data_IF_678160009236
#
_entry.id   IF_678160009236
#
_cell.length_a   1.000
_cell.length_b   1.000
_cell.length_c   1.000
_cell.angle_alpha   90.00
_cell.angle_beta   90.00
_cell.angle_gamma   90.00
#
_symmetry.space_group_name_H-M   'P 1'
#
loop_
_entity.id
_entity.type
_entity.pdbx_description
1 polymer ?
#
# COMPACT_ATOMS: atom_id res chain seq x y z
N UNK A 1 13.27 1.99 14.40
CA UNK A 1 12.36 1.50 14.12
C UNK A 1 12.27 2.43 12.66
N UNK A 2 11.62 1.13 12.13
CA UNK A 2 11.23 1.58 10.61
C UNK A 2 9.97 1.27 10.71
N UNK A 3 9.02 1.82 10.20
CA UNK A 3 7.29 1.99 9.81
C UNK A 3 7.31 2.01 8.05
N UNK A 4 6.89 0.74 7.77
CA UNK A 4 6.90 0.36 5.73
C UNK A 4 5.31 0.90 6.00
N UNK A 5 4.48 1.66 6.61
CA UNK A 5 2.74 2.19 6.17
C UNK A 5 2.88 3.01 7.09
N UNK A 6 2.62 4.37 6.93
CA UNK A 6 2.21 5.33 7.01
C UNK A 6 1.36 6.81 5.89
N UNK A 7 0.89 6.94 6.14
CA UNK A 7 -0.38 8.06 6.26
C UNK A 7 0.06 9.31 5.84
N UNK A 8 0.82 9.87 5.21
CA UNK A 8 1.03 11.87 5.68
C UNK A 8 0.54 12.32 5.05
N UNK A 9 -0.62 12.43 4.09
CA UNK A 9 -1.59 12.95 3.57
C UNK A 9 -1.98 13.88 2.73
N UNK A 10 -0.19 14.40 2.55
CA UNK A 10 -0.12 15.78 1.54
C UNK A 10 1.06 14.99 0.99
N UNK A 11 0.37 15.89 -0.35
CA UNK A 11 -0.07 16.67 -0.84
C UNK A 11 -2.09 16.14 -0.92
N UNK A 12 -2.66 17.44 -0.55
CA UNK A 12 -4.02 17.56 -0.95
C UNK A 12 -5.36 17.09 0.10
N UNK A 13 -4.84 16.30 1.64
CA UNK A 13 -5.41 16.21 2.54
C UNK A 13 -5.07 16.90 4.31
N UNK A 14 -4.31 18.07 4.20
CA UNK A 14 -3.57 18.42 4.62
C UNK A 14 -4.91 18.41 6.33
N UNK A 15 -5.99 18.90 5.93
CA UNK A 15 -6.75 18.69 7.10
C UNK A 15 -6.62 17.17 8.31
N UNK A 16 -6.25 16.70 7.60
CA UNK A 16 -5.94 15.25 8.41
C UNK A 16 -4.50 14.61 8.78
N UNK A 17 -3.74 15.25 8.23
CA UNK A 17 -2.03 14.66 8.58
C UNK A 17 -1.66 15.76 7.62
N UNK A 18 -0.18 16.12 7.79
CA UNK A 18 0.55 16.65 7.14
C UNK A 18 1.67 16.04 7.01
N UNK A 19 3.16 16.37 6.36
CA UNK A 19 4.44 15.57 6.39
C UNK A 19 5.31 16.25 7.59
N UNK A 20 4.92 17.03 7.93
CA UNK A 20 6.04 17.70 9.64
C UNK A 20 4.84 17.04 10.61
N UNK A 21 3.51 16.92 10.49
CA UNK A 21 2.81 16.59 12.04
C UNK A 21 3.32 15.23 12.08
N UNK A 22 3.34 13.99 10.56
CA UNK A 22 3.08 13.07 10.51
C UNK A 22 5.47 12.37 11.04
N UNK A 23 5.65 13.32 10.43
CA UNK A 23 7.34 13.30 10.94
C UNK A 23 7.74 13.29 12.61
N UNK A 24 6.82 14.71 12.93
CA UNK A 24 6.81 14.86 14.65
C UNK A 24 6.37 13.27 15.34
N UNK A 25 5.74 12.97 14.66
CA UNK A 25 4.43 11.39 15.00
C UNK A 25 5.70 9.98 15.61
N UNK A 26 6.38 10.06 14.33
CA UNK A 26 7.09 9.37 13.96
C UNK A 26 7.94 9.68 14.74
N UNK A 27 8.96 10.58 14.89
CA UNK A 27 10.47 10.66 15.58
C UNK A 27 9.68 10.76 17.52
N UNK A 28 8.46 11.19 17.98
CA UNK A 28 8.30 10.27 19.07
C UNK A 28 7.99 9.30 19.49
N UNK A 29 7.35 8.44 18.61
CA UNK A 29 7.34 7.02 18.80
C UNK A 29 8.65 6.19 18.35
N UNK A 30 9.72 7.45 18.23
CA UNK A 30 11.27 6.15 17.92
C UNK A 30 11.47 5.36 16.47
N UNK A 31 10.35 6.05 15.77
CA UNK A 31 11.00 5.61 14.20
C UNK A 31 11.45 7.09 13.36
N UNK A 32 13.08 6.12 12.92
CA UNK A 32 13.92 7.05 12.13
C UNK A 32 13.79 6.72 10.96
N UNK A 33 12.78 6.18 10.35
CA UNK A 33 12.38 5.71 9.03
C UNK A 33 10.97 5.86 8.76
N UNK A 34 9.91 5.75 7.56
CA UNK A 34 8.70 5.69 7.57
C UNK A 34 8.40 6.02 6.00
N UNK A 35 7.93 5.07 5.41
CA UNK A 35 7.28 4.66 4.40
C UNK A 35 5.84 5.28 3.88
N UNK A 36 5.90 6.74 3.16
CA UNK A 36 4.62 6.98 3.02
C UNK A 36 3.91 6.77 1.94
N UNK A 37 2.67 6.31 2.19
CA UNK A 37 1.40 5.74 0.93
C UNK A 37 1.33 6.59 0.20
N UNK A 38 0.77 6.48 -1.47
CA UNK A 38 0.40 7.23 -1.93
C UNK A 38 -1.03 7.46 -2.34
N UNK A 39 -1.74 7.74 -1.86
CA UNK A 39 -3.09 8.07 -1.53
C UNK A 39 -3.28 9.31 -1.32
N UNK A 40 -2.52 10.08 -1.93
CA UNK A 40 -2.48 11.56 -1.72
C UNK A 40 -3.55 12.56 -3.09
N UNK A 41 -3.41 13.58 -3.14
CA UNK A 41 -3.78 14.78 -4.12
C UNK A 41 -3.31 15.72 -4.40
N UNK A 42 -2.79 15.62 -5.49
CA UNK A 42 -3.10 14.23 -6.42
C UNK A 42 -2.22 13.01 -6.30
N UNK A 43 -2.25 11.80 -6.31
CA UNK A 43 -1.91 10.48 -6.68
C UNK A 43 -0.54 10.67 -6.72
N UNK A 44 0.10 9.66 -5.95
CA UNK A 44 2.05 9.94 -6.13
C UNK A 44 1.99 8.75 -7.45
N UNK A 45 1.60 9.14 -8.61
CA UNK A 45 1.60 8.70 -9.27
C UNK A 45 2.42 8.79 -10.75
N UNK A 46 3.18 10.14 -10.55
CA UNK A 46 4.56 10.39 -11.48
C UNK A 46 5.56 11.12 -10.63
N UNK A 47 6.74 11.20 -11.35
CA UNK A 47 8.12 11.96 -10.27
C UNK A 47 7.81 12.88 -9.84
N UNK A 48 6.91 13.96 -10.03
CA UNK A 48 6.91 15.18 -9.42
C UNK A 48 6.17 15.75 -8.53
N UNK A 49 5.38 14.41 -7.73
CA UNK A 49 4.98 14.63 -6.91
C UNK A 49 5.49 13.38 -5.77
N UNK A 50 6.38 12.84 -6.44
CA UNK A 50 7.60 12.24 -5.34
C UNK A 50 8.47 13.10 -4.71
N UNK A 51 8.91 13.72 -5.80
CA UNK A 51 9.66 15.02 -5.27
C UNK A 51 9.55 16.13 -4.86
N UNK A 52 7.79 16.07 -4.94
CA UNK A 52 7.37 17.27 -4.09
C UNK A 52 7.35 16.83 -2.28
N UNK A 53 6.76 15.71 -2.04
CA UNK A 53 7.08 14.56 -1.00
C UNK A 53 8.53 14.84 -0.38
N UNK A 54 9.41 14.61 -0.94
CA UNK A 54 10.60 14.29 -0.44
C UNK A 54 11.42 15.68 -0.04
N UNK A 55 11.16 16.81 -1.18
CA UNK A 55 11.65 18.52 -0.62
C UNK A 55 11.22 18.69 0.55
N UNK A 56 9.87 18.38 0.38
CA UNK A 56 8.93 18.90 1.54
C UNK A 56 9.73 18.15 2.72
N UNK A 57 9.66 17.08 3.18
CA UNK A 57 10.49 16.71 4.20
C UNK A 57 11.51 16.79 4.29
N UNK A 58 12.18 16.39 3.46
CA UNK A 58 13.66 17.62 3.76
C UNK A 58 13.38 18.95 4.57
N UNK A 59 13.14 19.60 4.42
CA UNK A 59 12.68 20.79 4.92
C UNK A 59 12.34 20.44 6.90
N UNK A 60 11.62 19.27 6.62
CA UNK A 60 11.14 19.08 8.25
C UNK A 60 12.40 18.68 8.77
N UNK A 61 13.21 17.68 8.34
CA UNK A 61 14.45 17.16 8.95
C UNK A 61 14.59 16.50 10.27
N UNK A 62 13.27 15.50 10.44
CA UNK A 62 13.30 15.34 11.87
C UNK A 62 13.58 13.29 11.78
N UNK A 63 12.56 12.72 10.02
CA UNK A 63 13.52 11.27 10.35
C UNK A 63 13.26 11.23 8.60
N UNK A 64 13.71 9.82 8.25
CA UNK A 64 13.64 9.66 6.92
C UNK A 64 12.33 9.80 6.09
N UNK A 65 11.95 10.53 5.37
CA UNK A 65 10.99 9.92 4.44
C UNK A 65 10.77 9.48 3.34
N UNK A 66 10.85 8.80 3.08
CA UNK A 66 10.34 6.96 1.25
C UNK A 66 9.10 7.67 0.76
N UNK A 67 8.77 7.61 -0.17
CA UNK A 67 7.80 7.80 -0.80
C UNK A 67 7.70 6.54 -1.48
N UNK A 68 6.12 6.12 -1.48
CA UNK A 68 5.61 4.91 -1.89
C UNK A 68 4.50 5.33 -3.20
N UNK A 69 5.02 4.72 -4.13
CA UNK A 69 4.72 5.26 -5.84
C UNK A 69 2.92 4.18 -6.02
N UNK A 70 2.39 4.98 -6.94
CA UNK A 70 1.23 4.30 -6.98
C UNK A 70 1.13 3.19 -8.21
N UNK A 71 0.44 1.85 -7.98
CA UNK A 71 0.74 1.00 -9.48
C UNK A 71 0.11 1.63 -10.21
N UNK A 72 -0.94 2.11 -10.06
CA UNK A 72 -1.90 2.67 -11.63
C UNK A 72 -2.42 4.41 -11.59
N UNK A 73 -2.40 4.62 -12.36
CA UNK A 73 -2.34 6.67 -12.79
C UNK A 73 -3.58 6.58 -11.64
N UNK A 74 -3.80 7.66 -11.05
CA UNK A 74 -4.83 7.79 -10.16
C UNK A 74 -5.47 6.96 -9.32
N UNK A 75 -4.83 5.88 -9.44
CA UNK A 75 -5.42 4.70 -8.48
C UNK A 75 -7.02 4.42 -9.02
N UNK A 76 -6.86 4.02 -10.12
CA UNK A 76 -7.88 3.92 -11.13
C UNK A 76 -8.37 2.28 -11.50
N UNK A 77 -7.33 1.52 -11.26
CA UNK A 77 -6.85 0.21 -11.62
C UNK A 77 -6.81 0.39 -12.95
N UNK A 78 -6.71 1.21 -14.11
CA UNK A 78 -6.89 0.92 -15.39
C UNK A 78 -5.52 0.69 -16.68
N UNK A 79 -4.61 1.89 -16.20
CA UNK A 79 -3.72 1.98 -16.67
C UNK A 79 -2.28 1.86 -15.80
N UNK A 80 -1.22 1.17 -15.82
CA UNK A 80 0.34 1.27 -14.76
C UNK A 80 0.36 3.04 -14.51
N UNK A 81 1.04 3.32 -13.20
CA UNK A 81 1.60 4.45 -13.12
C UNK A 81 3.17 4.62 -13.82
N UNK A 82 3.67 5.81 -13.53
CA UNK A 82 4.64 6.06 -14.41
C UNK A 82 5.81 5.33 -13.32
N UNK A 83 6.09 4.13 -12.98
CA UNK A 83 6.86 3.38 -12.07
C UNK A 83 8.01 3.95 -12.50
N UNK A 84 8.53 3.60 -13.50
CA UNK A 84 10.11 3.98 -13.58
C UNK A 84 10.58 5.07 -13.51
N UNK A 85 9.93 5.85 -13.96
CA UNK A 85 9.87 7.56 -13.81
C UNK A 85 10.18 7.81 -11.91
N UNK A 86 9.22 7.39 -11.28
CA UNK A 86 9.05 7.14 -9.86
C UNK A 86 10.37 6.63 -9.29
N UNK A 87 10.64 5.41 -9.46
CA UNK A 87 12.01 4.73 -9.18
C UNK A 87 13.00 5.30 -9.32
N UNK A 88 13.16 6.70 -10.48
CA UNK A 88 14.86 7.52 -11.35
C UNK A 88 14.33 8.52 -9.76
N UNK A 89 12.99 8.91 -9.36
CA UNK A 89 13.07 9.71 -8.22
C UNK A 89 13.06 9.34 -7.03
N UNK A 90 13.56 7.84 -6.68
CA UNK A 90 14.00 7.33 -5.44
C UNK A 90 12.59 6.65 -4.47
N UNK A 91 11.83 6.20 -5.71
CA UNK A 91 10.51 5.35 -4.71
C UNK A 91 11.11 3.92 -4.65
N UNK A 92 11.11 3.42 -3.47
CA UNK A 92 11.79 2.04 -2.93
C UNK A 92 10.53 0.96 -2.91
N UNK A 93 9.10 1.42 -3.21
CA UNK A 93 8.47 0.10 -3.49
C UNK A 93 6.65 1.17 -4.28
N UNK A 94 5.98 0.23 -4.42
CA UNK A 94 4.60 0.80 -5.44
C UNK A 94 3.51 0.17 -4.48
N UNK A 95 2.52 0.54 -4.50
CA UNK A 95 1.43 0.12 -3.48
C UNK A 95 0.02 0.77 -4.38
N UNK A 96 -1.28 -0.02 -3.94
CA UNK A 96 -1.99 0.58 -4.28
C UNK A 96 -3.08 1.05 -3.33
N UNK A 97 -2.40 1.37 -2.08
CA UNK A 97 -3.44 1.13 -0.93
C UNK A 97 -4.26 2.23 -0.55
N UNK A 98 -5.48 1.63 -0.26
CA UNK A 98 -6.47 2.16 0.25
C UNK A 98 -7.54 1.45 -0.80
N UNK A 99 -6.66 0.70 -2.01
CA UNK A 99 -7.53 0.18 -3.08
C UNK A 99 -6.92 -1.27 -3.56
N UNK A 100 -7.72 -2.20 -3.64
CA UNK A 100 -6.36 -3.18 -4.58
C UNK A 100 -7.33 -3.18 -6.19
N UNK A 101 -5.64 -3.65 -6.98
CA UNK A 101 -6.05 -3.57 -8.55
C UNK A 101 -6.53 -4.85 -8.67
N UNK A 102 -8.19 -4.55 -8.95
CA UNK A 102 -8.74 -6.04 -9.09
C UNK A 102 -8.43 -6.31 -10.83
N UNK A 103 -7.99 -5.95 -11.96
CA UNK A 103 -7.41 -6.58 -12.71
C UNK A 103 -6.41 -7.33 -12.45
N UNK A 104 -6.21 -8.91 -12.48
CA UNK A 104 -4.72 -9.74 -12.04
C UNK A 104 -3.76 -9.52 -13.39
N UNK A 105 -4.08 -9.21 -14.52
CA UNK A 105 -3.03 -9.18 -15.40
C UNK A 105 -2.44 -7.85 -15.63
N UNK A 106 -3.12 -7.02 -15.11
CA UNK A 106 -2.66 -5.47 -15.15
C UNK A 106 -1.82 -5.53 -13.59
N UNK A 107 -1.71 -6.16 -12.81
CA UNK A 107 -1.03 -6.10 -11.46
C UNK A 107 0.24 -7.06 -11.27
N UNK A 108 0.04 -8.46 -12.06
CA UNK A 108 1.09 -8.87 -12.60
C UNK A 108 2.07 -7.96 -13.57
N UNK A 109 1.81 -7.38 -14.19
CA UNK A 109 2.08 -6.42 -15.01
C UNK A 109 3.15 -5.67 -14.13
N UNK A 110 2.45 -4.66 -13.52
CA UNK A 110 3.19 -3.97 -12.16
C UNK A 110 4.12 -4.78 -11.63
N UNK A 111 3.99 -5.89 -11.20
CA UNK A 111 5.27 -6.97 -10.01
C UNK A 111 5.93 -7.29 -11.25
N UNK A 112 6.20 -7.52 -12.35
CA UNK A 112 7.11 -7.88 -13.35
C UNK A 112 7.86 -6.63 -13.46
N UNK A 113 7.73 -5.22 -14.29
CA UNK A 113 8.16 -4.15 -13.67
C UNK A 113 8.98 -3.81 -12.35
N UNK A 114 8.52 -4.31 -11.56
CA UNK A 114 9.00 -4.10 -9.51
C UNK A 114 9.98 -5.21 -9.85
N UNK A 115 9.59 -5.97 -9.86
CA UNK A 115 10.51 -7.61 -9.94
C UNK A 115 12.32 -7.10 -10.77
N UNK A 116 11.68 -6.30 -12.10
CA UNK A 116 13.40 -5.74 -13.00
C UNK A 116 13.68 -4.46 -12.21
N UNK A 117 13.20 -3.98 -11.37
CA UNK A 117 13.88 -2.44 -10.94
C UNK A 117 14.22 -3.04 -10.04
N UNK A 118 13.60 -4.26 -9.01
CA UNK A 118 13.93 -3.94 -7.69
C UNK A 118 13.72 -3.78 -6.36
N UNK A 119 12.33 -3.34 -6.88
CA UNK A 119 11.38 -2.82 -5.79
C UNK A 119 10.36 -3.79 -5.47
N UNK A 120 9.62 -3.28 -4.22
CA UNK A 120 8.99 -3.74 -3.43
C UNK A 120 7.32 -3.50 -3.69
N UNK A 121 6.76 -4.72 -3.87
CA UNK A 121 5.55 -4.24 -4.11
C UNK A 121 4.48 -4.70 -2.57
N UNK A 122 4.38 -3.07 -1.86
CA UNK A 122 3.20 -2.88 -1.19
C UNK A 122 1.62 -3.02 -0.77
N UNK A 123 0.90 -4.83 -0.92
CA UNK A 123 -0.11 -4.92 -1.34
C UNK A 123 -1.56 -4.53 -0.28
N UNK A 124 -2.03 -3.95 -0.19
CA UNK A 124 -3.76 -3.80 0.51
C UNK A 124 -4.42 -4.61 -0.17
N UNK A 125 -4.52 -5.48 0.68
CA UNK A 125 -5.26 -6.81 0.55
C UNK A 125 -7.04 -6.36 0.29
N UNK A 126 -7.97 -6.44 -0.63
CA UNK A 126 -9.61 -5.87 -0.15
C UNK A 126 -9.95 -6.15 -1.66
N UNK A 127 -10.79 -7.03 -1.92
CA UNK A 127 -11.36 -7.36 -2.75
C UNK A 127 -12.92 -5.89 -2.46
N UNK A 128 -13.22 -5.38 -3.44
CA UNK A 128 -13.67 -4.27 -3.61
C UNK A 128 -15.19 -4.65 -3.90
N UNK A 129 -15.67 -5.95 -4.80
CA UNK A 129 -16.70 -6.76 -4.88
C UNK A 129 -17.58 -7.34 -3.11
N UNK A 130 -16.29 -7.91 -2.81
CA UNK A 130 -16.77 -8.28 -1.20
C UNK A 130 -17.28 -7.62 -0.33
N UNK A 131 -16.48 -6.33 -0.31
CA UNK A 131 -16.98 -5.26 0.80
C UNK A 131 -18.10 -5.04 1.43
N UNK A 132 -19.33 -4.94 -0.68
CA UNK A 132 -20.37 -5.26 -0.45
C UNK A 132 -20.97 -3.92 0.20
N UNK A 133 -20.26 -2.80 0.74
CA UNK A 133 -20.67 -2.09 1.99
C UNK A 133 -20.93 -2.19 3.38
N UNK A 134 -19.74 -3.00 3.33
CA UNK A 134 -19.67 -3.55 4.87
C UNK A 134 -18.58 -2.45 5.44
N UNK A 135 -18.78 -2.77 7.23
CA UNK A 135 -18.28 -1.16 7.52
C UNK A 135 -17.21 -2.06 8.47
N UNK A 136 -17.19 -3.12 9.06
CA UNK A 136 -16.93 -3.85 10.12
C UNK A 136 -16.83 -4.99 9.60
N UNK A 137 -15.75 -6.07 10.59
CA UNK A 137 -15.33 -7.50 10.40
C UNK A 137 -16.84 -8.05 10.75
N UNK A 138 -17.73 -8.96 9.80
CA UNK A 138 -18.49 -10.12 9.85
C UNK A 138 -18.34 -11.30 11.00
N UNK A 139 -19.23 -10.59 11.84
CA UNK A 139 -19.00 -11.15 13.49
C UNK A 139 -20.62 -11.15 14.32
N UNK A 140 -20.06 -11.57 15.38
CA UNK A 140 -21.05 -11.42 16.52
C UNK A 140 -21.75 -10.28 16.70
N UNK A 141 -20.39 -9.50 16.87
CA UNK A 141 -20.44 -8.00 17.34
C UNK A 141 -21.28 -7.27 16.27
N UNK A 142 -21.02 -7.17 15.07
CA UNK A 142 -21.29 -7.01 13.52
C UNK A 142 -23.30 -7.08 13.77
N UNK A 143 -23.01 -8.19 14.15
CA UNK A 143 -25.25 -9.15 14.26
C UNK A 143 -25.45 -7.91 15.64
N UNK A 144 -24.54 -7.95 16.35
CA UNK A 144 -25.39 -7.22 17.93
C UNK A 144 -25.76 -6.01 17.19
N UNK A 145 -25.09 -4.92 16.91
CA UNK A 145 -25.24 -3.65 16.58
C UNK A 145 -25.76 -3.38 15.10
N UNK A 146 -26.43 -4.37 14.48
CA UNK A 146 -27.49 -4.24 13.42
C UNK A 146 -26.48 -3.95 11.90
N UNK A 147 -25.37 -3.79 11.92
CA UNK A 147 -24.13 -3.44 11.00
C UNK A 147 -23.98 -4.15 10.06
N UNK A 148 -23.92 -3.97 8.59
CA UNK A 148 -23.23 -4.81 7.64
C UNK A 148 -21.59 -5.35 8.07
N UNK A 149 -21.62 -6.54 8.02
CA UNK A 149 -20.40 -7.26 8.22
C UNK A 149 -19.50 -7.19 6.55
N UNK A 150 -18.49 -7.38 7.07
CA UNK A 150 -17.27 -7.65 5.99
C UNK A 150 -16.92 -9.14 6.07
N UNK A 151 -16.87 -9.72 5.27
CA UNK A 151 -16.40 -11.17 5.21
C UNK A 151 -14.62 -11.37 5.22
N UNK A 152 -13.90 -12.36 5.95
CA UNK A 152 -12.59 -12.74 5.65
C UNK A 152 -12.22 -12.44 4.04
N UNK A 153 -12.74 -13.44 3.50
CA UNK A 153 -12.49 -13.73 2.04
C UNK A 153 -12.56 -12.65 1.36
N UNK A 154 -12.55 -11.40 1.94
CA UNK A 154 -12.29 -10.08 0.97
C UNK A 154 -10.72 -9.56 1.22
N UNK A 155 -10.04 -10.10 2.08
CA UNK A 155 -8.70 -9.68 2.48
C UNK A 155 -7.89 -11.42 1.95
N UNK A 156 -8.57 -12.22 2.21
CA UNK A 156 -8.14 -14.10 1.66
C UNK A 156 -7.92 -14.56 0.48
N UNK A 157 -8.95 -14.04 -0.67
CA UNK A 157 -8.60 -13.81 -1.85
C UNK A 157 -7.42 -13.02 -2.78
N UNK A 158 -7.35 -11.92 -2.07
CA UNK A 158 -6.41 -11.02 -2.34
C UNK A 158 -4.96 -11.55 -2.21
N UNK A 159 -5.10 -11.91 -0.94
CA UNK A 159 -3.64 -12.51 -0.73
C UNK A 159 -3.49 -13.34 -1.27
N UNK A 160 -4.20 -14.52 -1.54
CA UNK A 160 -3.88 -15.71 -2.38
C UNK A 160 -3.64 -15.51 -3.77
N UNK A 161 -3.87 -14.97 -4.22
CA UNK A 161 -3.95 -13.65 -5.25
C UNK A 161 -2.57 -13.18 -5.85
N UNK A 162 -2.42 -12.45 -4.67
CA UNK A 162 -1.12 -11.49 -4.83
C UNK A 162 -0.03 -12.56 -4.78
N UNK A 163 0.02 -13.49 -3.59
CA UNK A 163 1.18 -14.37 -3.71
C UNK A 163 1.50 -15.23 -4.41
N UNK A 164 0.25 -15.82 -5.44
CA UNK A 164 0.56 -16.50 -6.51
C UNK A 164 1.29 -15.64 -7.90
N UNK A 165 1.01 -14.20 -7.79
CA UNK A 165 1.70 -13.32 -8.89
C UNK A 165 2.85 -12.84 -8.48
N UNK A 166 3.45 -12.61 -6.97
CA UNK A 166 4.52 -12.81 -6.65
C UNK A 166 5.40 -14.06 -7.15
N UNK A 167 4.99 -14.83 -6.90
CA UNK A 167 5.84 -16.44 -6.80
C UNK A 167 5.95 -16.60 -8.08
N UNK A 168 5.17 -15.89 -9.89
CA UNK A 168 5.19 -16.00 -10.97
C UNK A 168 5.94 -15.31 -11.75
N UNK A 169 5.73 -14.04 -10.91
CA UNK A 169 6.77 -12.81 -11.54
C UNK A 169 8.14 -12.73 -11.18
N UNK A 170 8.01 -13.18 -9.90
CA UNK A 170 9.92 -12.79 -8.85
C UNK A 170 9.92 -11.79 -8.37
N UNK A 171 8.39 -11.24 -8.13
CA UNK A 171 8.48 -9.49 -7.85
C UNK A 171 8.78 -10.30 -5.74
N UNK A 172 9.33 -8.67 -5.43
CA UNK A 172 9.15 -8.89 -3.97
C UNK A 172 7.67 -8.24 -3.37
N UNK A 173 7.34 -9.15 -2.80
CA UNK A 173 5.60 -9.15 -2.21
C UNK A 173 6.02 -8.54 -0.77
N UNK A 174 5.41 -7.68 -0.04
CA UNK A 174 4.88 -7.06 1.25
C UNK A 174 3.26 -7.14 1.38
N UNK A 175 2.97 -7.80 2.09
CA UNK A 175 1.22 -7.94 2.27
C UNK A 175 0.96 -6.77 3.48
N UNK A 176 0.08 -5.99 3.91
CA UNK A 176 0.09 -4.85 4.59
C UNK A 176 -0.71 -5.22 5.32
N UNK A 177 -0.78 -5.30 6.66
CA UNK A 177 -2.07 -4.86 7.86
C UNK A 177 -3.24 -5.91 7.39
N UNK A 178 -2.59 -7.73 7.33
CA UNK A 178 -2.97 -8.97 7.49
C UNK A 178 -4.26 -9.03 8.86
N UNK A 179 -5.57 -9.06 8.45
CA UNK A 179 -5.93 -9.17 9.68
C UNK A 179 -6.99 -10.70 9.89
N UNK A 180 -6.93 -11.46 8.66
CA UNK A 180 -7.36 -12.90 9.12
C UNK A 180 -6.38 -14.12 8.82
N UNK A 181 -6.94 -15.26 9.77
CA UNK A 181 -5.94 -16.50 9.72
C UNK A 181 -5.65 -16.99 9.01
N UNK A 182 -6.42 -17.22 7.95
CA UNK A 182 -6.42 -17.60 6.48
C UNK A 182 -5.05 -16.98 5.78
N UNK A 183 -5.12 -15.68 6.06
CA UNK A 183 -4.06 -14.44 5.43
C UNK A 183 -2.28 -15.05 6.27
N UNK A 184 -2.76 -14.78 7.52
CA UNK A 184 -1.89 -15.12 7.78
C UNK A 184 -1.02 -16.67 7.55
N UNK A 185 -2.15 -17.75 7.61
CA UNK A 185 -1.70 -19.25 7.30
C UNK A 185 -0.63 -19.28 5.93
N UNK A 186 -1.36 -18.58 4.96
CA UNK A 186 -0.93 -18.59 3.54
C UNK A 186 0.18 -17.67 3.36
N UNK A 187 0.64 -16.90 3.84
CA UNK A 187 2.12 -16.11 4.58
C UNK A 187 2.85 -17.22 4.86
N UNK A 188 2.84 -17.68 5.72
CA UNK A 188 3.77 -18.81 6.36
C UNK A 188 3.92 -20.10 5.56
N UNK A 189 2.92 -20.04 4.74
CA UNK A 189 3.15 -21.24 3.93
C UNK A 189 3.81 -20.82 2.48
N UNK A 190 3.83 -19.69 2.14
CA UNK A 190 4.49 -18.98 1.30
C UNK A 190 6.26 -18.43 1.46
N UNK A 191 6.35 -18.74 2.64
CA UNK A 191 7.74 -18.57 3.32
C UNK A 191 8.51 -19.78 2.99
N UNK A 192 7.67 -20.94 3.50
CA UNK A 192 8.35 -22.27 3.50
C UNK A 192 8.57 -22.45 2.26
N UNK A 193 8.29 -21.97 1.32
CA UNK A 193 8.78 -22.74 -0.06
C UNK A 193 9.94 -21.44 -0.98
N UNK A 194 9.96 -20.70 -0.52
CA UNK A 194 10.92 -20.05 -0.77
C UNK A 194 12.30 -20.15 -0.37
#
# INVERSE_FOLDING_TARGET
FIDMHVHLRDPGFEEKETIETGCRAAAHGGYTTILAMPNTKPVVDNPDVVNYVHNKAKTVGLVNVLQVGAVTKNQEGKELADIEGMVKAGIPAISEDGKSVMNAQLYREAMEKAAKLGIVVLAHCEDKNLVNGGVMNEDEHARELGLKGITNSVEDIIVARDIMLSHDTGAKLHLCHCSTEDSVMMVDLAKQKN
#
